data_IF_862362017948
#
_entry.id   IF_862362017948
#
_cell.length_a   1.000
_cell.length_b   1.000
_cell.length_c   1.000
_cell.angle_alpha   90.00
_cell.angle_beta   90.00
_cell.angle_gamma   90.00
#
_symmetry.space_group_name_H-M   'P 1'
#
loop_
_entity.id
_entity.type
_entity.pdbx_description
1 polymer ?
#
# COMPACT_ATOMS: atom_id res chain seq x y z
N UNK A 1 -8.29 -24.27 4.14
CA UNK A 1 -6.92 -23.23 4.54
C UNK A 1 -7.83 -22.34 4.21
N UNK A 2 -8.56 -21.58 3.64
CA UNK A 2 -9.64 -20.22 3.77
C UNK A 2 -10.57 -20.36 4.69
N UNK A 3 -11.63 -21.46 5.04
CA UNK A 3 -12.19 -21.99 6.09
C UNK A 3 -11.62 -21.81 7.10
N UNK A 4 -10.47 -22.47 7.33
CA UNK A 4 -10.12 -22.32 8.89
C UNK A 4 -9.35 -20.98 9.41
N UNK A 5 -9.03 -20.25 8.21
CA UNK A 5 -8.97 -18.51 8.66
C UNK A 5 -9.92 -17.80 8.73
N UNK A 6 -11.14 -17.84 8.13
CA UNK A 6 -12.61 -17.33 8.59
C UNK A 6 -12.98 -17.81 9.64
N UNK A 7 -13.04 -19.37 10.38
CA UNK A 7 -13.09 -19.74 11.50
C UNK A 7 -12.76 -18.95 12.84
N UNK A 8 -10.84 -18.66 12.50
CA UNK A 8 -10.10 -17.93 13.49
C UNK A 8 -10.63 -16.62 13.38
N UNK A 9 -10.53 -15.72 12.37
CA UNK A 9 -11.16 -14.40 12.43
C UNK A 9 -12.81 -14.19 13.42
N UNK A 10 -13.53 -15.26 12.85
CA UNK A 10 -14.99 -15.25 13.62
C UNK A 10 -14.43 -15.50 15.36
N UNK A 11 -13.58 -16.50 15.29
CA UNK A 11 -13.45 -16.91 17.42
C UNK A 11 -12.76 -15.65 17.78
N UNK A 12 -12.47 -14.97 16.70
CA UNK A 12 -11.33 -13.81 17.23
C UNK A 12 -11.08 -12.89 16.69
N UNK A 13 -12.04 -11.83 16.68
CA UNK A 13 -12.61 -10.96 15.81
C UNK A 13 -11.61 -9.43 15.67
N UNK A 14 -10.69 -9.55 17.22
CA UNK A 14 -10.20 -9.01 17.49
C UNK A 14 -8.51 -8.63 17.47
N UNK A 15 -8.09 -9.93 17.17
CA UNK A 15 -6.71 -10.94 17.03
C UNK A 15 -5.99 -10.06 16.17
N UNK A 16 -4.99 -9.00 16.37
CA UNK A 16 -4.42 -8.27 15.23
C UNK A 16 -3.70 -9.48 14.65
N UNK A 17 -3.02 -10.75 15.35
CA UNK A 17 -2.10 -11.77 14.30
C UNK A 17 -3.11 -12.69 13.84
N UNK A 18 -4.44 -12.73 14.40
CA UNK A 18 -5.02 -13.36 13.15
C UNK A 18 -6.01 -12.83 11.75
N UNK A 19 -5.68 -11.69 11.77
CA UNK A 19 -6.54 -10.65 10.98
C UNK A 19 -5.08 -10.25 10.13
N UNK A 20 -3.95 -10.28 10.45
CA UNK A 20 -2.95 -9.78 9.63
C UNK A 20 -2.55 -11.38 8.91
N UNK A 21 -2.57 -12.55 9.61
CA UNK A 21 -2.72 -13.60 9.18
C UNK A 21 -3.31 -13.96 8.17
N UNK A 22 -4.80 -13.90 8.41
CA UNK A 22 -5.43 -13.94 6.96
C UNK A 22 -5.56 -12.62 5.98
N UNK A 23 -5.28 -11.60 5.92
CA UNK A 23 -4.84 -10.48 5.11
C UNK A 23 -3.69 -10.93 4.61
N UNK A 24 -2.15 -11.24 4.79
CA UNK A 24 -1.64 -12.41 3.94
C UNK A 24 -2.03 -13.23 3.31
N UNK A 25 -2.98 -14.38 3.72
CA UNK A 25 -3.58 -15.15 3.32
C UNK A 25 -4.59 -14.62 1.72
N UNK A 26 -4.83 -14.16 1.86
CA UNK A 26 -6.00 -13.45 1.19
C UNK A 26 -4.90 -12.43 0.00
N UNK A 27 -3.68 -11.99 0.31
CA UNK A 27 -2.48 -11.25 -0.41
C UNK A 27 -1.99 -12.17 -1.47
N UNK A 28 -1.09 -13.15 -0.84
CA UNK A 28 -0.51 -13.54 -1.24
C UNK A 28 -1.31 -15.46 -2.39
N UNK A 29 -1.93 -15.96 -1.67
CA UNK A 29 -2.76 -16.86 -1.53
C UNK A 29 -3.83 -17.09 -3.02
N UNK A 30 -4.66 -15.91 -2.53
CA UNK A 30 -6.08 -15.68 -3.45
C UNK A 30 -5.99 -14.47 -4.32
N UNK A 31 -5.05 -13.69 -3.98
CA UNK A 31 -4.79 -12.40 -5.02
C UNK A 31 -5.74 -11.25 -4.44
N UNK A 32 -6.25 -11.38 -3.43
CA UNK A 32 -7.33 -11.17 -3.27
C UNK A 32 -6.84 -9.19 -2.48
N UNK A 33 -6.50 -8.66 -2.98
CA UNK A 33 -5.87 -7.08 -2.76
C UNK A 33 -6.80 -6.23 -2.04
N UNK A 34 -8.25 -6.48 -2.18
CA UNK A 34 -9.32 -5.32 -1.78
C UNK A 34 -9.49 -6.39 -0.33
N UNK A 35 -9.55 -7.69 0.00
CA UNK A 35 -9.66 -8.09 1.14
C UNK A 35 -8.72 -7.92 2.18
N UNK A 36 -7.43 -8.10 1.06
CA UNK A 36 -6.34 -8.18 2.66
C UNK A 36 -6.32 -6.61 2.85
N UNK A 37 -6.55 -5.59 2.52
CA UNK A 37 -6.36 -4.27 2.68
C UNK A 37 -7.40 -3.86 4.04
N UNK A 38 -8.70 -4.50 3.95
CA UNK A 38 -9.28 -4.50 4.55
C UNK A 38 -9.46 -5.01 6.47
N UNK A 39 -8.26 -6.45 6.16
CA UNK A 39 -7.73 -7.28 7.39
C UNK A 39 -6.47 -6.38 7.77
N UNK A 40 -5.77 -5.99 7.32
CA UNK A 40 -4.67 -5.61 7.61
C UNK A 40 -5.25 -3.98 8.43
N UNK A 41 -6.09 -3.16 7.65
CA UNK A 41 -6.44 -2.31 8.34
C UNK A 41 -7.39 -2.29 9.96
N UNK A 42 -8.04 -3.84 9.80
CA UNK A 42 -8.14 -3.94 11.24
C UNK A 42 -7.03 -4.59 12.42
N UNK A 43 -6.32 -5.11 11.65
CA UNK A 43 -5.00 -5.75 12.54
C UNK A 43 -4.63 -4.22 12.88
N UNK A 44 -4.03 -3.09 12.33
CA UNK A 44 -3.83 -1.66 12.88
C UNK A 44 -4.42 -0.99 14.17
N UNK A 45 -5.72 -0.94 13.90
CA UNK A 45 -6.69 -0.52 14.91
C UNK A 45 -6.91 -1.29 15.94
N UNK A 46 -6.52 -2.56 16.41
CA UNK A 46 -6.44 -3.49 17.36
C UNK A 46 -5.06 -3.34 18.84
N UNK A 47 -3.81 -3.68 17.88
CA UNK A 47 -3.18 -4.06 18.30
C UNK A 47 -1.73 -3.56 17.85
N UNK A 48 -1.78 -4.13 16.57
CA UNK A 48 -0.41 -3.52 15.51
C UNK A 48 0.06 -2.68 14.97
N UNK A 49 -0.49 -1.51 15.69
CA UNK A 49 0.05 0.18 15.64
C UNK A 49 1.48 0.41 15.49
N UNK A 50 1.90 -0.46 16.12
CA UNK A 50 3.63 -0.25 16.10
C UNK A 50 4.49 -1.55 15.24
N UNK A 51 3.68 -2.39 14.54
CA UNK A 51 4.68 -3.58 14.21
C UNK A 51 5.01 -2.99 12.55
N UNK A 52 5.92 -2.55 12.48
CA UNK A 52 6.88 -2.14 11.15
C UNK A 52 6.29 -2.86 10.19
N UNK A 53 6.53 -4.04 9.96
CA UNK A 53 6.40 -5.01 9.08
C UNK A 53 4.45 -5.28 8.46
N UNK A 54 2.96 -5.03 9.19
CA UNK A 54 2.28 -4.46 9.06
C UNK A 54 1.77 -3.10 8.69
N UNK A 55 2.47 -2.09 9.17
CA UNK A 55 2.30 -1.07 8.47
C UNK A 55 3.15 -0.88 7.44
N UNK A 56 4.17 -1.27 6.44
CA UNK A 56 4.61 -1.44 5.36
C UNK A 56 3.57 -2.36 4.47
N UNK A 57 3.57 -3.15 4.95
CA UNK A 57 2.63 -4.06 4.28
C UNK A 57 1.18 -3.57 3.83
N UNK A 58 0.38 -2.78 4.60
CA UNK A 58 -0.48 -1.91 4.60
C UNK A 58 -0.33 -0.83 3.32
N UNK A 59 0.75 -0.09 3.67
CA UNK A 59 0.88 1.39 2.94
C UNK A 59 1.33 0.52 1.25
N UNK A 60 1.90 -0.80 1.20
CA UNK A 60 2.22 -1.17 -0.24
C UNK A 60 0.53 -1.20 -0.83
N UNK A 61 -0.22 -1.64 -0.25
CA UNK A 61 -1.88 -2.31 -0.51
C UNK A 61 -1.97 -0.50 -0.77
N UNK A 62 -2.26 0.68 0.24
CA UNK A 62 -2.34 1.47 -0.19
C UNK A 62 -1.85 1.99 -1.58
N UNK A 63 -1.23 1.84 -2.06
CA UNK A 63 -0.20 1.95 -3.09
C UNK A 63 -0.95 1.56 -4.12
N UNK A 64 -1.00 -0.08 -4.12
CA UNK A 64 -1.26 -0.57 -5.15
C UNK A 64 -2.73 -0.35 -5.96
N UNK A 65 -3.60 -0.26 -4.58
CA UNK A 65 -4.98 -0.59 -5.04
C UNK A 65 -5.52 1.39 -4.99
N UNK A 66 -4.85 2.32 -4.40
CA UNK A 66 -5.75 3.88 -4.48
C UNK A 66 -4.37 4.55 -5.22
N UNK A 67 -3.13 4.18 -5.56
CA UNK A 67 -1.95 5.29 -5.65
C UNK A 67 -1.84 6.62 -5.28
N UNK A 68 -2.28 6.71 -3.95
CA UNK A 68 -2.10 7.63 -2.65
C UNK A 68 -1.13 7.96 -2.27
N UNK A 69 -0.04 8.20 -3.00
CA UNK A 69 1.09 8.60 -2.37
C UNK A 69 1.52 9.03 -1.23
N UNK A 70 0.62 9.92 -0.96
CA UNK A 70 0.55 10.59 0.50
C UNK A 70 -0.08 9.81 1.83
N UNK A 71 -0.61 9.48 1.30
CA UNK A 71 -1.30 7.91 2.80
C UNK A 71 -0.52 7.01 2.41
N UNK A 72 0.25 6.43 1.49
CA UNK A 72 1.01 5.34 1.94
C UNK A 72 2.62 5.82 2.72
N UNK A 73 3.19 6.89 1.83
CA UNK A 73 4.41 7.53 2.58
C UNK A 73 3.89 7.79 4.02
N UNK A 74 2.83 7.97 4.64
CA UNK A 74 3.00 8.05 5.69
C UNK A 74 2.67 6.68 6.82
N UNK A 75 2.36 5.97 6.13
CA UNK A 75 2.31 4.68 6.52
C UNK A 75 3.76 3.86 6.86
N UNK A 76 4.68 4.09 5.63
CA UNK A 76 5.86 3.63 5.44
C UNK A 76 6.78 4.58 6.88
N UNK A 77 6.54 5.49 6.71
CA UNK A 77 7.51 6.59 7.35
C UNK A 77 7.40 6.07 9.00
N UNK A 78 5.71 5.80 9.57
CA UNK A 78 5.57 5.11 10.40
C UNK A 78 6.13 3.57 10.63
N UNK A 79 6.61 2.87 9.87
CA UNK A 79 6.71 1.88 9.70
C UNK A 79 8.22 1.45 10.32
N UNK A 80 8.96 2.48 9.65
CA UNK A 80 10.34 2.75 9.82
C UNK A 80 10.65 3.41 11.07
N UNK A 81 9.27 4.44 11.83
CA UNK A 81 9.30 4.48 13.10
C UNK A 81 9.69 3.42 14.28
N UNK A 82 8.82 2.26 13.48
CA UNK A 82 8.34 1.13 14.46
C UNK A 82 9.66 0.01 14.59
N UNK A 83 10.17 0.25 13.43
CA UNK A 83 11.39 -0.47 12.92
C UNK A 83 12.03 -0.18 12.20
N UNK A 84 13.33 0.65 12.39
CA UNK A 84 14.02 1.14 11.96
C UNK A 84 15.15 0.74 11.34
N UNK A 85 15.35 -0.59 11.55
CA UNK A 85 16.66 -2.03 11.56
C UNK A 85 15.75 -3.10 11.13
N UNK A 86 14.76 -3.17 10.97
CA UNK A 86 13.99 -4.15 9.60
C UNK A 86 14.11 -3.64 8.29
N UNK A 87 14.99 -4.77 7.47
CA UNK A 87 15.24 -4.68 6.20
C UNK A 87 14.22 -4.71 5.67
N UNK A 88 13.46 -5.48 5.41
CA UNK A 88 11.80 -5.70 4.96
C UNK A 88 11.37 -4.30 4.94
N UNK A 89 11.00 -3.57 5.70
CA UNK A 89 11.00 -2.82 5.93
C UNK A 89 11.05 -1.55 5.27
N UNK A 90 12.67 -1.23 5.01
CA UNK A 90 13.20 -0.66 4.52
C UNK A 90 13.41 -1.06 3.04
N UNK A 91 13.22 -2.04 2.68
CA UNK A 91 13.40 -2.22 1.23
C UNK A 91 11.90 -1.89 0.77
N UNK A 92 10.70 -2.62 1.72
CA UNK A 92 9.28 -2.09 0.87
C UNK A 92 9.38 -0.73 0.97
N UNK A 93 10.21 0.27 1.88
CA UNK A 93 10.21 2.11 1.30
C UNK A 93 11.02 2.28 0.13
N UNK A 94 11.96 1.50 0.30
CA UNK A 94 13.06 2.23 -0.98
C UNK A 94 11.82 1.63 -2.14
N UNK A 95 11.31 0.42 -2.30
CA UNK A 95 10.98 -0.25 -3.34
C UNK A 95 9.28 1.22 -3.76
N UNK A 96 8.87 1.81 -2.68
CA UNK A 96 7.66 2.24 -3.64
C UNK A 96 8.23 4.19 -3.34
N UNK A 97 9.31 4.23 -2.98
CA UNK A 97 9.88 5.49 -3.33
C UNK A 97 10.53 5.04 -4.56
N UNK A 98 11.16 4.68 -5.09
CA UNK A 98 11.00 4.74 -6.69
C UNK A 98 10.06 4.51 -7.64
N UNK A 99 9.13 3.61 -7.20
CA UNK A 99 7.78 3.44 -7.98
C UNK A 99 6.89 5.13 -8.43
N UNK A 100 7.16 5.64 -7.28
CA UNK A 100 6.38 6.70 -7.07
C UNK A 100 7.59 8.48 -8.23
N UNK A 101 9.01 7.75 -8.02
CA UNK A 101 9.75 9.24 -8.88
C UNK A 101 9.48 8.44 -10.06
N UNK A 102 9.24 7.43 -10.32
CA UNK A 102 9.01 7.52 -12.57
C UNK A 102 7.68 7.32 -12.21
N UNK A 103 6.60 7.28 -11.87
CA UNK A 103 5.14 7.78 -11.51
C UNK A 103 5.21 9.50 -11.95
N UNK A 104 5.73 10.12 -11.38
CA UNK A 104 6.18 11.48 -11.19
C UNK A 104 6.70 12.25 -12.85
N UNK A 105 8.13 11.58 -13.04
CA UNK A 105 8.40 11.54 -14.38
C UNK A 105 7.77 11.27 -15.86
N UNK A 106 6.38 10.34 -15.10
CA UNK A 106 5.89 9.75 -16.62
C UNK A 106 4.87 10.70 -16.38
N UNK A 107 4.14 11.32 -15.15
CA UNK A 107 3.20 12.47 -15.17
C UNK A 107 3.95 13.93 -15.68
N UNK A 108 5.20 13.96 -15.58
CA UNK A 108 5.93 15.42 -16.17
C UNK A 108 5.77 15.44 -17.75
N UNK A 109 6.36 14.38 -17.70
CA UNK A 109 6.18 13.73 -19.62
C UNK A 109 5.34 13.75 -20.01
N UNK A 110 3.84 13.42 -19.68
CA UNK A 110 2.40 13.25 -20.10
C UNK A 110 2.16 14.47 -20.49
N UNK A 111 2.61 15.82 -19.53
CA UNK A 111 1.83 17.16 -19.26
C UNK A 111 2.71 18.17 -20.51
N UNK A 112 3.83 17.94 -20.74
CA UNK A 112 4.76 18.78 -21.56
C UNK A 112 4.15 18.10 -22.89
N UNK A 113 4.12 16.60 -23.19
CA UNK A 113 3.50 16.57 -24.52
C UNK A 113 1.99 17.22 -24.93
N UNK A 114 1.05 16.96 -23.67
CA UNK A 114 -0.25 17.80 -23.99
C UNK A 114 0.14 19.25 -23.93
N UNK A 115 0.96 19.96 -23.62
CA UNK A 115 0.76 21.59 -23.57
C UNK A 115 1.71 21.63 -25.19
N UNK A 116 2.35 20.76 -25.47
CA UNK A 116 2.75 21.28 -27.01
C UNK A 116 1.48 20.85 -28.45
N UNK A 117 0.40 20.17 -28.36
CA UNK A 117 -0.36 20.04 -28.83
C UNK A 117 -1.29 21.00 -28.61
N UNK A 118 -1.87 21.80 -27.52
CA UNK A 118 -2.33 22.92 -27.42
C UNK A 118 -1.77 24.51 -28.00
N UNK A 119 -0.77 24.12 -28.30
CA UNK A 119 0.10 25.37 -28.84
C UNK A 119 -0.16 25.20 -30.42
N UNK A 120 -0.39 24.31 -31.05
CA UNK A 120 -0.60 24.48 -32.53
C UNK A 120 -1.99 24.58 -33.26
N UNK A 121 -2.72 24.83 -32.53
CA UNK A 121 -4.31 25.65 -33.57
C UNK A 121 -4.65 26.78 -33.46
N UNK A 122 -3.95 28.00 -33.10
CA UNK A 122 -3.93 29.15 -33.58
C UNK A 122 -3.26 30.24 -34.33
N UNK A 123 -3.05 29.57 -35.80
CA UNK A 123 -2.97 30.51 -36.95
C UNK A 123 -3.64 30.05 -38.47
N UNK A 124 -5.10 30.23 -37.97
CA UNK A 124 -5.88 29.92 -39.24
C UNK A 124 -7.11 31.15 -39.13
N UNK A 125 -7.06 32.24 -39.03
CA UNK A 125 -7.93 33.50 -39.18
C UNK A 125 -6.88 34.62 -39.56
#
# INVERSE_FOLDING_TARGET
>A
MEEYYKKMVVENPGNALVLRNYAEFLYQWKGDVRGAEEYYSRAILMDCSQDGEILSKYAKLVWELHRDQQKASSYFQRALQASPHDSHVQAAYANFLWETEEYEDGRSLGKEMATDLHGSCNSLT
#
